data_IF_112787691160
#
_entry.id   IF_112787691160
#
_cell.length_a   1.000
_cell.length_b   1.000
_cell.length_c   1.000
_cell.angle_alpha   90.00
_cell.angle_beta   90.00
_cell.angle_gamma   90.00
#
_symmetry.space_group_name_H-M   'P 1'
#
loop_
_entity.id
_entity.type
_entity.pdbx_description
1 polymer ?
#
# COMPACT_ATOMS: atom_id res chain seq x y z
N UNK A 1 5.18 -26.39 23.54
CA UNK A 1 5.84 -27.68 22.57
C UNK A 1 5.84 -26.62 21.16
N UNK A 2 6.91 -25.96 21.08
CA UNK A 2 6.97 -25.44 19.34
C UNK A 2 6.54 -25.93 18.24
N UNK A 3 5.97 -25.94 17.65
CA UNK A 3 5.73 -26.49 15.96
C UNK A 3 7.10 -26.38 15.31
N UNK A 4 7.11 -27.34 14.96
CA UNK A 4 8.61 -26.70 13.85
C UNK A 4 8.24 -27.87 12.25
N UNK A 5 8.94 -27.12 11.17
CA UNK A 5 8.48 -27.82 9.56
C UNK A 5 9.59 -28.40 9.16
N UNK A 6 10.28 -28.92 8.09
CA UNK A 6 10.99 -28.68 7.20
C UNK A 6 11.24 -27.35 6.12
N UNK A 7 12.00 -26.43 6.04
CA UNK A 7 11.91 -25.54 4.80
C UNK A 7 11.62 -26.45 3.40
N UNK A 8 10.72 -25.85 2.62
CA UNK A 8 10.33 -27.06 1.17
C UNK A 8 11.75 -26.53 0.36
N UNK A 9 12.06 -25.30 0.48
CA UNK A 9 13.28 -24.61 -0.59
C UNK A 9 14.85 -25.06 -0.19
N UNK A 10 15.09 -25.59 1.58
CA UNK A 10 16.73 -26.05 1.63
C UNK A 10 16.47 -26.94 2.83
N UNK A 11 15.46 -27.71 2.79
CA UNK A 11 15.17 -28.51 4.44
C UNK A 11 15.33 -28.37 5.67
N UNK A 12 16.01 -26.71 5.92
CA UNK A 12 16.21 -26.37 7.30
C UNK A 12 15.13 -26.83 8.00
N UNK A 13 15.15 -26.53 9.35
CA UNK A 13 14.08 -27.16 10.34
C UNK A 13 13.88 -25.60 11.08
N UNK A 14 12.10 -24.78 10.90
CA UNK A 14 12.07 -23.69 11.14
C UNK A 14 11.13 -23.93 12.04
N UNK A 15 10.63 -23.06 13.03
CA UNK A 15 9.58 -22.80 13.89
C UNK A 15 7.91 -22.23 13.25
N UNK A 16 6.86 -23.05 13.24
CA UNK A 16 5.80 -22.48 12.87
C UNK A 16 5.57 -20.87 13.38
N UNK A 17 5.12 -20.20 12.55
CA UNK A 17 4.82 -18.64 12.56
C UNK A 17 6.10 -17.67 12.71
N UNK A 18 6.83 -18.47 12.20
CA UNK A 18 8.43 -17.59 11.45
C UNK A 18 7.94 -17.14 9.73
N UNK A 19 8.16 -16.08 9.85
CA UNK A 19 8.13 -15.33 8.35
C UNK A 19 8.54 -15.57 7.12
N UNK A 20 9.75 -16.06 7.82
CA UNK A 20 11.31 -16.41 7.03
C UNK A 20 11.88 -17.64 7.18
N UNK A 21 12.61 -17.97 6.38
CA UNK A 21 13.60 -19.30 6.72
C UNK A 21 14.88 -18.86 7.29
N UNK A 22 15.21 -19.22 8.34
CA UNK A 22 16.49 -18.52 8.85
C UNK A 22 17.93 -19.35 8.41
N UNK A 23 17.49 -19.82 7.76
CA UNK A 23 18.66 -20.79 6.87
C UNK A 23 18.82 -20.20 5.27
N UNK A 24 17.60 -19.83 4.63
CA UNK A 24 17.75 -19.70 2.96
C UNK A 24 17.21 -18.22 2.67
N UNK A 25 16.66 -17.68 3.95
CA UNK A 25 15.95 -16.60 3.00
C UNK A 25 14.33 -16.52 3.12
N UNK A 26 13.46 -17.95 2.17
CA UNK A 26 12.59 -18.26 1.94
C UNK A 26 11.62 -17.57 2.26
N UNK A 27 10.48 -17.00 2.44
CA UNK A 27 9.43 -15.85 2.96
C UNK A 27 7.95 -17.58 3.03
N UNK A 28 7.86 -17.43 4.08
CA UNK A 28 6.70 -18.18 4.08
C UNK A 28 5.65 -17.79 4.16
N UNK A 29 4.26 -18.55 3.60
CA UNK A 29 2.72 -18.58 3.60
C UNK A 29 2.06 -19.70 4.05
N UNK A 30 1.34 -18.63 5.43
CA UNK A 30 0.59 -19.88 6.26
C UNK A 30 -1.08 -19.65 5.43
N UNK A 31 -1.57 -20.86 5.30
CA UNK A 31 -3.27 -20.90 5.29
C UNK A 31 -3.90 -21.35 6.87
N UNK A 32 -5.19 -20.13 6.76
CA UNK A 32 -5.85 -20.50 8.15
C UNK A 32 -6.51 -21.88 8.30
N UNK A 33 -6.72 -22.55 9.75
CA UNK A 33 -6.98 -24.09 9.57
C UNK A 33 -8.81 -23.81 9.21
N UNK A 34 -8.96 -23.13 9.38
CA UNK A 34 -10.60 -23.28 9.87
C UNK A 34 -11.01 -22.85 8.17
N UNK A 35 -10.62 -21.52 7.30
CA UNK A 35 -11.36 -21.48 6.21
C UNK A 35 -10.13 -21.54 5.37
N UNK A 36 -9.13 -21.49 5.41
CA UNK A 36 -8.26 -22.10 3.90
C UNK A 36 -7.47 -21.06 3.63
N UNK A 37 -8.02 -19.88 4.15
CA UNK A 37 -7.34 -18.42 3.56
C UNK A 37 -5.89 -18.09 3.68
N UNK A 38 -5.50 -17.43 2.82
CA UNK A 38 -3.98 -16.92 2.63
C UNK A 38 -3.66 -16.07 4.11
N UNK A 39 -3.03 -16.47 5.24
CA UNK A 39 -2.54 -15.19 6.09
C UNK A 39 -1.09 -15.32 6.82
N UNK A 40 -0.01 -14.30 7.32
CA UNK A 40 0.64 -14.14 7.88
C UNK A 40 0.72 -14.27 8.91
N UNK A 41 2.20 -14.50 10.06
CA UNK A 41 2.02 -14.46 10.65
C UNK A 41 2.00 -13.76 12.24
N UNK A 42 1.95 -12.04 11.38
CA UNK A 42 1.80 -11.14 12.13
C UNK A 42 0.09 -11.36 12.67
N UNK A 43 -0.90 -11.80 11.88
CA UNK A 43 -2.44 -11.52 12.09
C UNK A 43 -2.19 -12.52 13.54
N UNK A 44 -3.46 -12.09 14.04
CA UNK A 44 -4.03 -12.34 15.28
C UNK A 44 -5.51 -13.03 15.06
N UNK A 45 -6.33 -12.30 13.66
CA UNK A 45 -7.32 -12.80 12.98
C UNK A 45 -7.17 -13.23 12.11
N UNK A 46 -8.06 -14.25 11.37
CA UNK A 46 -8.24 -14.58 9.83
C UNK A 46 -9.00 -13.40 9.11
N UNK A 47 -8.48 -13.01 8.26
CA UNK A 47 -9.56 -12.08 7.34
C UNK A 47 -10.56 -12.81 6.64
N UNK A 48 -10.55 -13.51 5.82
CA UNK A 48 -11.65 -14.63 5.42
C UNK A 48 -12.55 -15.15 6.69
N UNK A 49 -12.54 -15.87 7.51
CA UNK A 49 -13.44 -16.35 8.54
C UNK A 49 -13.57 -15.49 9.74
N UNK A 50 -12.57 -14.52 10.33
CA UNK A 50 -12.55 -14.34 11.38
C UNK A 50 -12.50 -14.85 12.37
N UNK A 51 -12.18 -15.94 12.75
CA UNK A 51 -11.71 -16.75 13.33
C UNK A 51 -9.86 -16.44 13.86
N UNK A 52 -10.18 -16.51 15.49
CA UNK A 52 -8.59 -16.63 16.35
C UNK A 52 -7.77 -17.09 15.48
N UNK A 53 -6.08 -16.46 15.03
CA UNK A 53 -4.75 -17.00 14.82
C UNK A 53 -4.15 -17.84 15.60
N UNK A 54 -3.55 -18.48 16.37
CA UNK A 54 -3.02 -18.70 17.69
C UNK A 54 -2.35 -19.53 17.29
N UNK A 55 -0.85 -18.59 16.95
CA UNK A 55 0.14 -19.37 16.75
C UNK A 55 1.24 -20.12 17.76
N UNK A 56 1.58 -21.20 17.07
CA UNK A 56 1.87 -21.97 16.20
C UNK A 56 0.27 -23.06 16.33
N UNK A 57 -0.52 -22.33 15.07
CA UNK A 57 -1.83 -22.99 14.69
C UNK A 57 -1.14 -24.46 13.71
N UNK A 58 -1.49 -25.35 14.32
CA UNK A 58 -1.29 -26.78 13.09
C UNK A 58 -1.70 -26.43 11.61
N UNK A 59 -0.97 -26.30 10.82
CA UNK A 59 -1.37 -25.65 9.54
C UNK A 59 -0.41 -26.63 8.50
N UNK A 60 -1.27 -26.81 7.04
CA UNK A 60 0.11 -27.07 6.03
C UNK A 60 1.02 -25.66 5.62
N UNK A 61 1.92 -25.67 5.53
CA UNK A 61 2.98 -25.23 5.50
C UNK A 61 3.03 -25.22 3.62
N UNK A 62 3.04 -23.96 2.98
CA UNK A 62 3.31 -24.45 1.47
C UNK A 62 4.39 -23.17 1.09
N UNK A 63 5.46 -23.93 0.62
CA UNK A 63 6.57 -23.06 -0.21
C UNK A 63 5.80 -21.55 -1.32
N UNK A 64 5.75 -20.40 -0.84
CA UNK A 64 5.73 -19.61 -1.12
C UNK A 64 6.48 -19.89 -3.08
N UNK A 65 6.11 -19.83 -4.50
CA UNK A 65 6.99 -19.83 -5.26
C UNK A 65 8.00 -18.68 -5.01
N UNK A 66 9.42 -18.83 -5.03
CA UNK A 66 10.40 -17.60 -5.65
C UNK A 66 9.72 -16.51 -6.78
N UNK A 67 8.84 -15.88 -6.53
CA UNK A 67 8.52 -14.81 -7.57
C UNK A 67 9.79 -14.22 -8.13
N UNK A 68 10.04 -14.25 -9.73
CA UNK A 68 11.60 -13.51 -10.16
C UNK A 68 11.35 -12.40 -9.33
N UNK A 69 12.61 -11.62 -9.66
CA UNK A 69 12.89 -11.12 -9.32
C UNK A 69 12.23 -9.58 -9.13
N UNK A 70 11.59 -9.24 -10.70
CA UNK A 70 10.66 -8.90 -10.82
C UNK A 70 8.99 -8.43 -9.65
N UNK A 71 9.05 -9.34 -9.22
CA UNK A 71 7.68 -8.59 -8.62
C UNK A 71 8.09 -7.88 -7.03
N UNK A 72 9.51 -8.04 -6.21
CA UNK A 72 9.89 -7.67 -5.26
C UNK A 72 9.53 -6.46 -5.25
N UNK A 73 10.12 -5.47 -6.52
CA UNK A 73 9.97 -4.18 -6.49
C UNK A 73 8.63 -3.42 -6.40
N UNK A 74 7.69 -4.28 -6.25
CA UNK A 74 6.64 -3.69 -5.58
C UNK A 74 6.25 -4.04 -4.13
N UNK A 75 7.07 -4.46 -3.23
CA UNK A 75 6.51 -4.43 -1.92
C UNK A 75 7.47 -3.49 -0.76
N UNK A 76 8.49 -2.93 -1.48
CA UNK A 76 9.68 -1.90 -1.00
C UNK A 76 9.01 -0.62 -0.82
N UNK A 77 7.50 -0.41 -1.00
CA UNK A 77 7.26 1.39 -1.01
C UNK A 77 5.73 0.90 -0.68
N UNK A 78 6.14 0.65 0.68
CA UNK A 78 5.19 1.18 1.87
C UNK A 78 5.69 2.63 2.57
N UNK A 79 5.29 3.73 1.59
CA UNK A 79 5.53 4.42 2.16
C UNK A 79 4.14 4.83 2.52
N UNK A 80 4.18 5.19 3.88
CA UNK A 80 2.71 6.19 4.33
C UNK A 80 1.85 6.51 3.72
N UNK A 81 0.92 5.96 2.79
CA UNK A 81 0.15 6.57 2.43
C UNK A 81 -1.33 7.25 3.30
N UNK A 82 -0.41 8.68 3.65
CA UNK A 82 -1.43 9.86 4.29
C UNK A 82 -1.90 10.17 3.02
N UNK A 83 -3.33 10.12 2.88
CA UNK A 83 -4.15 10.64 1.74
C UNK A 83 -3.54 11.99 1.06
N UNK A 84 -2.85 11.46 0.20
CA UNK A 84 -3.00 13.50 -0.35
C UNK A 84 -3.86 12.98 -2.03
N UNK A 85 -4.80 13.94 -1.39
CA UNK A 85 -5.94 14.21 -2.35
C UNK A 85 -5.36 14.19 -3.86
N UNK A 86 -6.32 13.53 -4.47
CA UNK A 86 -5.63 14.03 -6.10
C UNK A 86 -5.50 15.28 -6.50
N UNK A 87 -4.55 15.74 -6.97
CA UNK A 87 -4.49 16.97 -7.84
C UNK A 87 -4.80 17.17 -9.18
N UNK A 88 -6.19 17.93 -8.77
CA UNK A 88 -7.07 18.27 -9.89
C UNK A 88 -6.01 19.12 -11.14
N UNK A 89 -5.79 18.41 -12.66
CA UNK A 89 -5.27 18.77 -13.22
C UNK A 89 -5.87 19.68 -13.51
N UNK A 90 -5.89 21.61 -13.34
CA UNK A 90 -6.81 23.08 -14.14
C UNK A 90 -5.83 23.13 -15.44
N UNK A 91 -7.24 22.52 -15.86
CA UNK A 91 -6.59 23.40 -17.56
C UNK A 91 -6.65 24.46 -17.67
N UNK A 92 -5.47 24.90 -19.00
CA UNK A 92 -4.52 25.82 -18.83
C UNK A 92 -5.26 27.10 -19.82
N UNK A 93 -7.01 26.42 -19.95
CA UNK A 93 -7.53 27.57 -20.56
C UNK A 93 -8.39 28.54 -19.90
N UNK A 94 -8.73 28.16 -18.71
CA UNK A 94 -9.50 28.96 -17.51
C UNK A 94 -8.35 30.24 -17.11
N UNK A 95 -7.04 29.99 -16.53
CA UNK A 95 -6.44 30.99 -16.01
C UNK A 95 -6.56 31.87 -17.72
N UNK A 96 -5.95 31.90 -18.68
CA UNK A 96 -6.57 32.98 -19.36
C UNK A 96 -7.52 33.64 -19.38
N UNK A 97 -8.49 33.35 -19.80
CA UNK A 97 -9.73 34.09 -19.35
C UNK A 97 -10.08 35.08 -17.99
N UNK A 98 -9.98 34.24 -16.73
CA UNK A 98 -9.78 35.51 -15.93
C UNK A 98 -8.62 36.74 -15.72
N UNK A 99 -7.60 36.20 -16.11
CA UNK A 99 -6.63 37.37 -16.44
C UNK A 99 -6.82 38.10 -17.01
N UNK A 100 -7.78 38.44 -18.51
CA UNK A 100 -8.30 39.11 -19.37
C UNK A 100 -9.51 40.06 -18.57
N UNK A 101 -9.97 39.61 -17.90
CA UNK A 101 -11.97 39.96 -17.14
C UNK A 101 -10.90 41.43 -16.06
N UNK A 102 -9.93 40.84 -15.67
CA UNK A 102 -9.49 41.19 -14.22
C UNK A 102 -8.23 42.86 -14.72
N UNK A 103 -7.74 42.20 -15.88
CA UNK A 103 -7.32 43.49 -16.35
C UNK A 103 -7.91 44.53 -17.25
N UNK A 104 -8.93 44.08 -17.43
CA UNK A 104 -10.42 45.00 -18.20
C UNK A 104 -11.02 45.74 -17.07
N UNK A 105 -11.62 45.29 -16.31
CA UNK A 105 -11.87 45.53 -14.89
C UNK A 105 -11.27 47.04 -13.78
N UNK A 106 -10.04 46.73 -14.15
CA UNK A 106 -8.79 47.33 -13.63
C UNK A 106 -8.65 48.87 -14.06
N UNK A 107 -8.57 48.77 -15.50
CA UNK A 107 -8.32 49.52 -16.39
C UNK A 107 -9.72 50.36 -16.77
N UNK A 108 -10.72 49.76 -16.69
CA UNK A 108 -12.66 50.95 -16.20
C UNK A 108 -12.37 51.45 -15.10
N UNK A 109 -11.95 50.76 -13.93
CA UNK A 109 -11.84 51.21 -12.87
C UNK A 109 -11.08 52.57 -12.74
N UNK A 110 -10.06 52.44 -12.89
CA UNK A 110 -9.00 53.17 -13.44
C UNK A 110 -9.43 54.70 -14.05
N UNK A 111 -9.76 54.49 -15.15
CA UNK A 111 -10.41 55.08 -15.70
C UNK A 111 -11.86 55.98 -15.27
N UNK A 112 -12.73 55.26 -14.67
CA UNK A 112 -13.89 56.32 -14.39
C UNK A 112 -13.37 56.83 -12.84
N UNK A 113 -12.08 56.44 -12.25
CA UNK A 113 -11.38 56.94 -11.04
C UNK A 113 -10.45 58.43 -11.97
N UNK A 114 -10.04 58.29 -12.54
CA UNK A 114 -9.25 59.43 -13.36
C UNK A 114 -10.49 60.61 -13.99
N UNK A 115 -11.54 60.16 -14.34
CA UNK A 115 -12.53 60.97 -14.93
C UNK A 115 -13.52 61.73 -13.99
N UNK A 116 -13.58 60.79 -12.78
CA UNK A 116 -14.18 61.88 -11.63
C UNK A 116 -13.49 62.92 -10.87
N UNK A 117 -11.98 62.47 -10.94
CA UNK A 117 -10.78 63.52 -10.21
C UNK A 117 -10.23 64.54 -11.51
N UNK A 118 -11.46 64.63 -12.51
CA UNK A 118 -10.95 65.76 -13.89
C UNK A 118 -12.48 66.38 -14.20
#
# INVERSE_FOLDING_TARGET
>A
MQQVFPCPACGAQNVVGQEFCQSCGQRFQYNCPYCGAIVDATLINCPGCRESLNWPTPQRVRPFPKQPAEYQKRAEGVEEEEKAKPKKKSDPWLTGCLGLVIIVSLALGAYFILRLFH
#
